data_IF_384113302208
#
_entry.id   IF_384113302208
#
_cell.length_a   1.000
_cell.length_b   1.000
_cell.length_c   1.000
_cell.angle_alpha   90.00
_cell.angle_beta   90.00
_cell.angle_gamma   90.00
#
_symmetry.space_group_name_H-M   'P 1'
#
loop_
_entity.id
_entity.type
_entity.pdbx_description
1 polymer ?
#
# COMPACT_ATOMS: atom_id res chain seq x y z
N UNK A 1 -22.62 -23.49 -8.89
CA UNK A 1 -22.45 -22.38 -7.77
C UNK A 1 -21.06 -22.10 -7.10
N UNK A 2 -20.45 -20.94 -7.67
CA UNK A 2 -19.17 -20.89 -7.27
C UNK A 2 -18.63 -20.28 -5.77
N UNK A 3 -17.99 -20.59 -5.14
CA UNK A 3 -17.81 -20.21 -3.73
C UNK A 3 -17.16 -19.28 -4.33
N UNK A 4 -18.23 -17.70 -3.98
CA UNK A 4 -17.50 -16.00 -3.02
C UNK A 4 -16.51 -16.03 -2.49
N UNK A 5 -15.44 -15.92 -2.73
CA UNK A 5 -14.35 -15.70 -2.26
C UNK A 5 -14.67 -14.52 -0.39
N UNK A 6 -14.54 -15.08 0.26
CA UNK A 6 -15.11 -14.19 1.33
C UNK A 6 -13.30 -13.60 2.34
N UNK A 7 -13.01 -12.73 2.65
CA UNK A 7 -12.11 -12.11 2.94
C UNK A 7 -11.83 -12.58 4.39
N UNK A 8 -10.75 -13.54 5.08
CA UNK A 8 -10.89 -14.19 6.44
C UNK A 8 -9.82 -12.76 7.93
N UNK A 9 -9.04 -12.33 6.86
CA UNK A 9 -8.06 -11.70 7.70
C UNK A 9 -8.89 -9.86 7.99
N UNK A 10 -8.09 -9.03 8.61
CA UNK A 10 -8.77 -7.78 9.09
C UNK A 10 -8.10 -6.59 7.93
N UNK A 11 -6.52 -6.92 7.67
CA UNK A 11 -5.73 -6.29 6.61
C UNK A 11 -6.99 -6.85 4.99
N UNK A 12 -7.32 -7.81 4.98
CA UNK A 12 -7.65 -8.12 3.58
C UNK A 12 -8.99 -7.63 3.46
N UNK A 13 -9.64 -7.45 4.22
CA UNK A 13 -11.51 -6.62 4.70
C UNK A 13 -10.69 -5.58 4.11
N UNK A 14 -9.89 -4.69 5.01
CA UNK A 14 -9.17 -3.52 4.54
C UNK A 14 -9.31 -2.71 3.08
N UNK A 15 -8.63 -4.13 2.69
CA UNK A 15 -8.02 -4.14 0.96
C UNK A 15 -9.30 -4.27 0.59
N UNK A 16 -10.34 -5.03 0.18
CA UNK A 16 -11.30 -5.04 -0.14
C UNK A 16 -12.44 -3.99 -0.23
N UNK A 17 -12.70 -3.08 0.79
CA UNK A 17 -12.83 -2.10 1.21
C UNK A 17 -12.42 -0.88 0.73
N UNK A 18 -11.58 -0.68 0.53
CA UNK A 18 -10.49 0.30 0.00
C UNK A 18 -10.45 -0.08 -1.39
N UNK A 19 -11.10 -1.08 -2.00
CA UNK A 19 -11.02 -0.94 -3.87
C UNK A 19 -12.53 -0.44 -3.96
N UNK A 20 -13.48 -0.71 -2.97
CA UNK A 20 -14.35 0.01 -3.52
C UNK A 20 -15.15 1.44 -3.08
N UNK A 21 -14.55 1.90 -2.29
CA UNK A 21 -13.97 3.30 -1.61
C UNK A 21 -12.28 4.02 -2.51
N UNK A 22 -12.10 3.52 -3.73
CA UNK A 22 -10.83 3.60 -4.29
C UNK A 22 -10.99 5.06 -4.35
N UNK A 23 -12.03 5.96 -4.78
CA UNK A 23 -11.88 7.35 -4.47
C UNK A 23 -11.24 8.07 -3.31
N UNK A 24 -11.36 7.48 -2.18
CA UNK A 24 -10.63 8.07 -1.08
C UNK A 24 -9.44 8.17 -1.01
N UNK A 25 -8.55 9.34 -1.09
CA UNK A 25 -7.48 9.51 -0.82
C UNK A 25 -6.72 8.95 0.25
N UNK A 26 -7.42 8.85 1.34
CA UNK A 26 -6.85 7.77 2.34
C UNK A 26 -6.75 6.21 2.53
N UNK A 27 -7.42 5.79 1.42
CA UNK A 27 -7.15 4.41 0.84
C UNK A 27 -6.56 4.23 0.04
N UNK A 28 -5.43 5.03 -0.64
CA UNK A 28 -4.43 4.90 -1.83
C UNK A 28 -3.59 3.98 -1.41
N UNK A 29 -3.34 3.68 -0.33
CA UNK A 29 -1.94 2.45 0.16
C UNK A 29 -2.54 1.23 -0.11
N UNK A 30 -4.20 1.01 0.44
CA UNK A 30 -4.30 -0.52 0.44
C UNK A 30 -4.70 -0.31 -0.87
N UNK A 31 -5.46 0.58 -1.51
CA UNK A 31 -6.13 0.25 -3.26
C UNK A 31 -4.54 -0.36 -3.93
N UNK A 32 -3.47 0.71 -3.55
CA UNK A 32 -2.30 0.02 -4.30
C UNK A 32 -1.95 -1.18 -4.13
N UNK A 33 -1.43 -1.57 -3.31
CA UNK A 33 -1.26 -3.34 -1.98
C UNK A 33 -2.20 -4.09 -3.11
N UNK A 34 -3.88 -3.44 -2.77
CA UNK A 34 -4.68 -4.47 -3.16
C UNK A 34 -4.26 -4.99 -4.28
N UNK A 35 -3.92 -4.21 -5.82
CA UNK A 35 -4.02 -3.92 -7.13
C UNK A 35 -2.73 -4.85 -7.39
N UNK A 36 -1.68 -4.59 -6.57
CA UNK A 36 -0.21 -5.28 -6.84
C UNK A 36 -0.50 -6.48 -6.32
N UNK A 37 -1.24 -7.15 -5.32
CA UNK A 37 -1.39 -8.56 -4.85
C UNK A 37 -2.13 -9.31 -5.94
N UNK A 38 -2.78 -8.39 -6.07
CA UNK A 38 -4.16 -9.10 -7.72
C UNK A 38 -3.03 -8.75 -8.96
N UNK A 39 -2.11 -8.82 -9.07
CA UNK A 39 -1.29 -8.28 -10.22
C UNK A 39 -2.03 -7.60 -11.25
N UNK A 40 -2.99 -6.69 -10.99
CA UNK A 40 -4.26 -5.57 -11.77
C UNK A 40 -3.11 -4.15 -11.71
N UNK A 41 -1.80 -4.23 -11.98
CA UNK A 41 -0.89 -2.97 -12.06
C UNK A 41 -0.92 -2.27 -13.41
N UNK A 42 -2.19 -2.53 -14.10
CA UNK A 42 -2.47 -1.78 -15.52
C UNK A 42 -4.07 -0.76 -14.96
N UNK A 43 -4.17 -0.87 -13.92
CA UNK A 43 -5.34 -0.29 -12.85
C UNK A 43 -4.69 1.49 -12.52
N UNK A 44 -3.53 1.37 -12.66
CA UNK A 44 -2.37 2.20 -12.06
C UNK A 44 -2.15 3.24 -13.10
N UNK A 45 -2.50 4.16 -13.17
CA UNK A 45 -2.45 5.05 -14.47
C UNK A 45 -2.84 6.69 -14.46
N UNK A 46 -2.96 7.51 -15.36
CA UNK A 46 -3.11 9.15 -15.32
C UNK A 46 -4.54 8.76 -16.72
N UNK A 47 -4.92 7.50 -17.36
CA UNK A 47 -5.86 6.95 -18.28
C UNK A 47 -7.23 6.98 -17.22
N UNK A 48 -8.58 7.17 -17.66
CA UNK A 48 -9.95 7.26 -17.87
C UNK A 48 -10.51 5.97 -16.93
N UNK A 49 -10.06 5.36 -17.39
CA UNK A 49 -9.95 3.48 -17.41
C UNK A 49 -9.27 3.24 -15.95
N UNK A 50 -8.20 4.16 -14.99
CA UNK A 50 -7.49 3.78 -13.98
C UNK A 50 -8.25 4.26 -12.62
N UNK A 51 -7.98 3.58 -11.65
CA UNK A 51 -8.72 3.65 -10.90
C UNK A 51 -7.88 4.32 -9.34
N UNK A 52 -6.45 4.07 -9.72
CA UNK A 52 -5.38 5.24 -8.91
C UNK A 52 -4.23 5.72 -9.90
N UNK A 53 -4.01 7.33 -9.49
CA UNK A 53 -2.75 7.65 -10.04
C UNK A 53 -1.25 7.27 -9.41
N UNK A 54 -0.28 6.86 -10.23
CA UNK A 54 0.74 6.05 -9.53
C UNK A 54 1.47 7.72 -8.96
N UNK A 55 2.23 7.57 -7.70
CA UNK A 55 2.93 8.34 -6.84
C UNK A 55 4.12 8.91 -8.16
N UNK A 56 4.07 10.24 -7.27
CA UNK A 56 5.30 10.85 -7.93
C UNK A 56 6.49 10.49 -7.71
N UNK A 57 7.27 10.22 -8.86
CA UNK A 57 8.44 10.09 -8.23
C UNK A 57 9.48 10.33 -7.40
N UNK A 58 8.79 12.04 -7.13
CA UNK A 58 9.69 12.55 -6.20
C UNK A 58 9.43 12.02 -4.50
N UNK A 59 8.30 11.59 -4.25
CA UNK A 59 7.66 10.75 -3.13
C UNK A 59 8.59 9.27 -3.16
N UNK A 60 9.22 8.96 -3.79
CA UNK A 60 9.33 7.47 -3.69
C UNK A 60 10.77 8.10 -3.09
N UNK A 61 11.71 8.68 -4.02
CA UNK A 61 12.61 8.99 -3.35
C UNK A 61 13.25 9.84 -1.67
N UNK A 62 11.71 10.44 -1.47
CA UNK A 62 11.76 10.86 0.36
C UNK A 62 11.41 9.77 1.11
N UNK A 63 10.95 8.73 0.66
CA UNK A 63 10.18 7.52 1.22
C UNK A 63 12.19 6.42 1.68
N UNK A 64 12.62 6.38 0.81
CA UNK A 64 14.06 5.82 0.75
C UNK A 64 14.65 6.15 1.33
N UNK A 65 15.09 7.72 1.17
CA UNK A 65 16.01 8.25 1.84
C UNK A 65 15.56 8.61 3.64
N UNK A 66 14.44 8.50 3.98
CA UNK A 66 14.24 8.48 5.04
C UNK A 66 14.28 7.27 6.15
N UNK A 67 15.05 6.56 5.71
CA UNK A 67 15.48 5.35 6.62
C UNK A 67 16.96 5.10 6.85
N UNK A 68 17.62 5.67 6.78
CA UNK A 68 19.25 5.84 7.42
C UNK A 68 18.91 6.91 8.85
N UNK A 69 19.91 6.77 9.22
CA UNK A 69 19.65 7.65 11.25
C UNK A 69 18.19 7.00 11.58
N UNK A 70 18.76 6.01 13.44
CA UNK A 70 19.05 6.00 13.92
C UNK A 70 19.25 4.73 14.46
N UNK A 71 20.33 3.77 13.78
CA UNK A 71 20.82 2.14 14.47
C UNK A 71 22.34 3.19 15.42
N UNK A 72 22.10 3.49 16.61
CA UNK A 72 23.07 3.38 17.54
C UNK A 72 22.45 2.44 18.93
N UNK A 73 23.42 1.18 18.48
CA UNK A 73 23.24 0.57 19.82
C UNK A 73 24.59 1.54 20.94
N UNK A 74 24.41 1.38 21.94
CA UNK A 74 25.45 1.09 22.84
C UNK A 74 24.85 0.45 24.16
N UNK A 75 25.73 -1.26 24.46
CA UNK A 75 25.68 -1.93 25.32
C UNK A 75 26.24 -0.85 26.81
N UNK A 76 25.59 -1.31 27.53
CA UNK A 76 26.83 -1.89 28.59
C UNK A 76 26.30 -1.97 30.41
N UNK A 77 26.87 -2.52 30.33
CA UNK A 77 26.07 -3.29 31.65
C UNK A 77 27.68 -2.65 32.86
N UNK A 78 27.19 -2.74 34.26
CA UNK A 78 27.99 -2.84 35.51
C UNK A 78 27.92 -1.27 36.19
N UNK A 79 27.34 -1.37 37.40
CA UNK A 79 27.83 -1.62 38.57
C UNK A 79 26.80 -1.74 39.52
#
# INVERSE_FOLDING_TARGET
>A
MEKVYVPKSPAEKAMQKALIQYRNPKNYDLVFKALNLAKRADLIGYGSQCLIRPKPKEAFHKAVRGNKITKRKTKNNSK
#
